data_IF_106913906593
#
_entry.id   IF_106913906593
#
_cell.length_a   1.000
_cell.length_b   1.000
_cell.length_c   1.000
_cell.angle_alpha   90.00
_cell.angle_beta   90.00
_cell.angle_gamma   90.00
#
_symmetry.space_group_name_H-M   'P 1'
#
loop_
_entity.id
_entity.type
_entity.pdbx_description
1 polymer ?
#
# COMPACT_ATOMS: atom_id res chain seq x y z
N UNK A 1 21.18 -48.44 -6.69
CA UNK A 1 21.77 -47.26 -6.05
C UNK A 1 21.08 -45.61 -7.49
N UNK A 2 21.31 -45.94 -8.64
CA UNK A 2 21.48 -44.26 -9.35
C UNK A 2 20.19 -44.20 -9.31
N UNK A 3 19.05 -44.90 -9.51
CA UNK A 3 17.39 -44.95 -9.40
C UNK A 3 16.78 -44.20 -8.31
N UNK A 4 18.00 -44.70 -6.90
CA UNK A 4 17.09 -44.42 -5.92
C UNK A 4 16.91 -43.15 -5.54
N UNK A 5 18.35 -42.69 -5.71
CA UNK A 5 19.16 -41.44 -5.42
C UNK A 5 18.24 -40.22 -6.40
N UNK A 6 17.90 -40.61 -7.61
CA UNK A 6 17.30 -39.37 -8.22
C UNK A 6 15.52 -39.72 -8.06
N UNK A 7 15.16 -40.70 -7.83
CA UNK A 7 13.65 -40.70 -7.06
C UNK A 7 13.62 -40.06 -6.13
N UNK A 8 14.88 -39.80 -5.01
CA UNK A 8 14.56 -39.15 -3.43
C UNK A 8 15.21 -37.49 -4.40
N UNK A 9 16.09 -37.22 -4.71
CA UNK A 9 16.29 -35.89 -5.34
C UNK A 9 15.20 -35.58 -6.52
N UNK A 10 14.37 -36.16 -7.16
CA UNK A 10 13.05 -35.78 -8.08
C UNK A 10 11.60 -35.32 -6.79
N UNK A 11 11.40 -36.60 -5.44
CA UNK A 11 10.80 -35.86 -4.34
C UNK A 11 10.83 -35.00 -3.94
N UNK A 12 12.11 -34.35 -3.41
CA UNK A 12 12.94 -33.26 -2.34
C UNK A 12 12.78 -32.00 -3.21
N UNK A 13 12.87 -32.22 -4.47
CA UNK A 13 12.69 -30.88 -5.82
C UNK A 13 11.52 -30.53 -5.79
N UNK A 14 10.42 -31.61 -5.94
CA UNK A 14 8.92 -31.21 -5.97
C UNK A 14 8.41 -30.85 -4.95
N UNK A 15 8.87 -31.00 -3.99
CA UNK A 15 8.48 -31.01 -2.43
C UNK A 15 8.84 -29.44 -1.95
N UNK A 16 10.31 -29.54 -2.19
CA UNK A 16 10.63 -27.81 -2.41
C UNK A 16 10.06 -26.48 -3.43
N UNK A 17 9.68 -27.34 -4.61
CA UNK A 17 8.26 -26.20 -5.59
C UNK A 17 7.14 -26.08 -5.22
N UNK A 18 6.84 -27.12 -4.57
CA UNK A 18 5.26 -27.04 -4.26
C UNK A 18 5.05 -26.05 -2.95
N UNK A 19 6.45 -26.06 -1.88
CA UNK A 19 6.14 -25.95 -0.51
C UNK A 19 6.34 -24.03 -1.29
N UNK A 20 7.43 -23.88 -1.91
CA UNK A 20 7.54 -22.37 -2.55
C UNK A 20 6.28 -21.90 -3.08
N UNK A 21 6.19 -22.52 -4.13
CA UNK A 21 4.54 -21.89 -4.92
C UNK A 21 3.64 -21.54 -3.80
N UNK A 22 3.26 -22.23 -2.78
CA UNK A 22 2.14 -22.54 -2.11
C UNK A 22 2.37 -20.73 -0.89
N UNK A 23 3.74 -20.80 -0.63
CA UNK A 23 3.99 -19.66 0.01
C UNK A 23 3.67 -18.70 -0.82
N UNK A 24 4.44 -18.80 -1.97
CA UNK A 24 4.50 -17.26 -2.77
C UNK A 24 2.45 -17.06 -3.17
N UNK A 25 2.28 -17.84 -3.56
CA UNK A 25 0.23 -17.47 -3.62
C UNK A 25 0.29 -16.98 -1.86
N UNK A 26 0.50 -17.53 -0.96
CA UNK A 26 -0.46 -17.30 0.00
C UNK A 26 0.01 -15.80 0.25
N UNK A 27 1.12 -15.20 0.55
CA UNK A 27 2.43 -14.15 0.62
C UNK A 27 1.52 -13.13 -0.49
N UNK A 28 1.63 -13.22 -1.84
CA UNK A 28 1.06 -12.28 -2.81
C UNK A 28 -0.49 -11.78 -2.50
N UNK A 29 -1.02 -13.13 -2.54
CA UNK A 29 -2.69 -13.33 -2.30
C UNK A 29 -2.88 -12.26 -1.03
N UNK A 30 -1.76 -12.34 0.50
CA UNK A 30 -2.55 -11.61 1.50
C UNK A 30 -2.14 -10.53 1.08
N UNK A 31 -1.09 -10.01 0.73
CA UNK A 31 -0.62 -8.61 0.02
C UNK A 31 -1.79 -7.63 -1.03
N UNK A 32 -2.16 -8.29 -1.84
CA UNK A 32 -3.03 -8.17 -2.79
C UNK A 32 -4.84 -7.80 -2.09
N UNK A 33 -5.25 -8.99 -1.19
CA UNK A 33 -6.57 -8.71 -0.83
C UNK A 33 -6.11 -7.05 0.25
N UNK A 34 -5.12 -7.09 1.15
CA UNK A 34 -4.72 -5.90 2.59
C UNK A 34 -4.27 -4.61 1.89
N UNK A 35 -3.63 -5.06 0.91
CA UNK A 35 -3.32 -3.72 0.11
C UNK A 35 -4.17 -2.86 -0.80
N UNK A 36 -4.97 -3.89 -1.07
CA UNK A 36 -6.10 -3.39 -2.44
C UNK A 36 -7.14 -2.50 -1.08
N UNK A 37 -7.44 -3.13 -0.02
CA UNK A 37 -8.05 -3.01 0.98
C UNK A 37 -7.49 -1.65 1.56
N UNK A 38 -6.27 -1.00 1.28
CA UNK A 38 -5.73 -0.32 2.04
C UNK A 38 -6.35 1.23 0.65
N UNK A 39 -5.80 0.84 -0.24
CA UNK A 39 -5.88 1.96 -1.28
C UNK A 39 -7.31 2.49 -1.95
N UNK A 40 -8.58 1.27 -1.33
CA UNK A 40 -9.44 1.14 -1.85
C UNK A 40 -10.13 2.96 -1.22
N UNK A 41 -10.76 3.40 -2.25
CA UNK A 41 -11.71 4.86 -2.35
C UNK A 41 -12.09 4.62 -1.27
N UNK A 42 -11.65 5.99 0.03
CA UNK A 42 -12.61 6.25 0.92
C UNK A 42 -13.76 6.68 0.49
N UNK A 43 -15.00 6.03 0.74
CA UNK A 43 -16.25 6.02 0.81
C UNK A 43 -16.71 7.18 1.69
N UNK A 44 -17.26 8.32 1.20
CA UNK A 44 -18.07 9.13 1.58
C UNK A 44 -19.20 8.39 2.40
N UNK A 45 -19.20 8.05 3.29
CA UNK A 45 -19.99 7.44 4.62
C UNK A 45 -19.74 5.78 4.93
N UNK A 46 -19.50 4.73 3.79
CA UNK A 46 -19.46 3.55 3.70
C UNK A 46 -17.99 2.84 4.20
N UNK A 47 -17.03 3.31 3.77
CA UNK A 47 -15.75 3.00 3.86
C UNK A 47 -15.10 3.21 5.90
N UNK A 48 -14.46 1.61 5.75
CA UNK A 48 -14.41 1.92 7.75
C UNK A 48 -13.06 2.29 7.62
N UNK A 49 -12.44 3.45 6.63
CA UNK A 49 -10.91 4.37 6.73
C UNK A 49 -11.52 5.49 6.43
N UNK A 50 -11.03 6.17 7.66
CA UNK A 50 -11.24 7.98 6.95
C UNK A 50 -9.99 8.58 7.14
N UNK A 51 -9.68 9.20 5.72
CA UNK A 51 -8.38 9.66 5.83
C UNK A 51 -8.63 11.49 6.13
N UNK A 52 -9.80 11.89 5.96
CA UNK A 52 -9.69 13.00 6.61
C UNK A 52 -10.90 13.74 7.89
N UNK A 53 -10.29 15.15 8.34
CA UNK A 53 -11.72 15.27 9.27
C UNK A 53 -13.24 15.69 8.34
N UNK A 54 -12.36 16.55 7.21
CA UNK A 54 -13.83 16.49 6.21
C UNK A 54 -14.59 15.53 5.87
N UNK A 55 -13.73 14.48 5.46
CA UNK A 55 -14.21 13.40 4.81
C UNK A 55 -15.54 12.48 6.29
N UNK A 56 -15.50 12.88 7.44
CA UNK A 56 -15.96 12.18 8.43
C UNK A 56 -17.14 13.17 8.74
N UNK A 57 -17.23 14.72 8.46
CA UNK A 57 -18.08 15.51 8.14
C UNK A 57 -19.12 16.06 7.52
N UNK A 58 -18.38 15.81 5.86
CA UNK A 58 -19.37 15.64 4.55
C UNK A 58 -19.82 14.59 4.48
N UNK A 59 -19.04 12.70 4.94
CA UNK A 59 -19.51 12.02 4.11
C UNK A 59 -19.56 11.86 3.14
N UNK A 60 -18.71 12.84 2.62
CA UNK A 60 -18.45 12.38 1.05
C UNK A 60 -16.50 12.08 0.68
N UNK A 61 -15.89 11.16 -0.76
CA UNK A 61 -14.81 10.86 -0.69
C UNK A 61 -14.45 12.39 -0.72
N UNK A 62 -12.87 11.89 -0.14
CA UNK A 62 -11.75 13.06 -0.08
C UNK A 62 -11.42 13.54 -1.81
N UNK A 63 -11.74 14.62 -2.04
CA UNK A 63 -11.40 15.27 -3.44
C UNK A 63 -10.30 15.70 -3.44
N UNK A 64 -9.41 15.03 -4.04
CA UNK A 64 -8.04 15.64 -4.30
C UNK A 64 -8.08 16.91 -5.52
N UNK A 65 -7.65 17.84 -5.15
CA UNK A 65 -7.48 19.29 -5.53
C UNK A 65 -6.02 18.37 -7.09
N UNK A 66 -6.52 18.99 -8.63
CA UNK A 66 -5.20 18.67 -9.08
C UNK A 66 -4.42 19.74 -9.23
N UNK A 67 -3.28 19.30 -9.13
CA UNK A 67 -1.64 20.02 -9.48
C UNK A 67 -1.56 21.67 -9.59
N UNK A 68 -2.86 21.91 -10.78
CA UNK A 68 -2.96 23.55 -10.82
C UNK A 68 -4.34 23.87 -10.34
N UNK A 69 -4.91 23.51 -9.45
CA UNK A 69 -5.75 24.19 -8.55
C UNK A 69 -5.07 25.04 -8.05
N UNK A 70 -5.39 26.73 -7.78
CA UNK A 70 -5.36 27.64 -7.14
C UNK A 70 -5.26 27.09 -5.47
N UNK A 71 -3.84 27.33 -5.03
CA UNK A 71 -3.34 27.10 -3.79
C UNK A 71 -3.93 28.52 -3.39
N UNK A 72 -4.70 28.55 -2.28
CA UNK A 72 -5.16 29.26 -1.43
C UNK A 72 -3.55 30.06 -0.87
N UNK A 73 -3.44 31.75 -0.91
CA UNK A 73 -2.68 32.83 -0.30
C UNK A 73 -1.57 31.93 0.68
N UNK A 74 -2.15 31.16 1.36
CA UNK A 74 -1.16 29.93 1.80
C UNK A 74 -0.47 29.23 1.23
N UNK A 75 1.23 29.86 1.00
CA UNK A 75 2.31 28.97 0.38
C UNK A 75 2.45 27.80 1.65
N UNK A 76 1.51 26.26 1.51
CA UNK A 76 2.86 25.61 2.54
C UNK A 76 4.16 25.05 2.59
N UNK A 77 4.96 26.10 1.48
CA UNK A 77 6.22 25.67 1.49
C UNK A 77 7.07 26.64 1.72
N UNK A 78 6.37 27.84 2.06
CA UNK A 78 6.97 29.19 2.48
C UNK A 78 6.30 29.70 3.53
N UNK A 79 5.82 28.28 4.28
CA UNK A 79 5.17 28.74 5.86
C UNK A 79 6.38 29.36 6.95
N UNK A 80 6.36 29.90 8.08
CA UNK A 80 7.55 30.49 8.71
C UNK A 80 8.39 29.33 9.11
N UNK A 81 7.85 28.15 9.57
CA UNK A 81 8.46 27.63 10.63
C UNK A 81 9.72 26.41 9.32
N UNK A 82 8.86 26.37 8.10
CA UNK A 82 10.01 25.50 6.97
C UNK A 82 11.03 26.61 6.70
N UNK A 83 10.58 27.99 6.54
CA UNK A 83 11.65 29.16 6.06
C UNK A 83 12.57 29.27 6.88
N UNK A 84 12.48 29.12 8.60
CA UNK A 84 12.89 29.39 9.66
C UNK A 84 13.89 27.95 9.69
N UNK A 85 13.69 27.11 8.90
CA UNK A 85 14.28 25.68 9.43
C UNK A 85 15.68 25.55 8.24
N UNK A 86 14.89 26.32 6.84
CA UNK A 86 16.06 26.27 5.61
C UNK A 86 17.34 26.93 6.06
N UNK A 87 16.71 28.01 6.46
CA UNK A 87 17.33 29.08 6.89
C UNK A 87 18.78 28.76 8.37
N UNK A 88 18.34 27.87 8.92
CA UNK A 88 19.36 27.29 9.74
C UNK A 88 19.82 25.91 9.10
N UNK A 89 20.49 25.95 8.06
CA UNK A 89 20.80 24.71 7.32
C UNK A 89 22.02 25.77 6.55
#
# INVERSE_FOLDING_TARGET
MNTDVAQIAWGALQGLASSTVFVLVLFIGFCVIFGFTKTMKTAGGRAKVVKSLDERISHQPMAYLPPSAPRGPADQLKSPELVDRAARK
#
